data_IF_194700362948
#
_entry.id   IF_194700362948
#
_cell.length_a   1.000
_cell.length_b   1.000
_cell.length_c   1.000
_cell.angle_alpha   90.00
_cell.angle_beta   90.00
_cell.angle_gamma   90.00
#
_symmetry.space_group_name_H-M   'P 1'
#
loop_
_entity.id
_entity.type
_entity.pdbx_description
1 polymer ?
#
# COMPACT_ATOMS: atom_id res chain seq x y z
N UNK A 1 5.36 2.05 -23.31
CA UNK A 1 5.62 0.65 -22.20
C UNK A 1 6.54 1.65 -20.91
N UNK A 2 5.32 1.18 -19.91
CA UNK A 2 5.35 1.83 -18.62
C UNK A 2 6.23 0.94 -17.94
N UNK A 3 7.84 1.01 -17.45
CA UNK A 3 8.36 0.87 -16.42
C UNK A 3 7.77 0.81 -14.86
N UNK A 4 8.03 -0.57 -14.45
CA UNK A 4 7.56 -0.10 -12.93
C UNK A 4 8.31 -0.89 -12.16
N UNK A 5 8.69 0.38 -11.05
CA UNK A 5 9.59 -0.26 -9.49
C UNK A 5 8.96 -0.50 -8.71
N UNK A 6 9.45 -2.09 -8.12
CA UNK A 6 8.64 -2.59 -7.22
C UNK A 6 9.40 -2.27 -5.53
N UNK A 7 8.69 -1.57 -4.97
CA UNK A 7 9.27 -1.22 -3.55
C UNK A 7 9.00 -2.02 -2.12
N UNK A 8 9.09 -2.07 -0.98
CA UNK A 8 8.60 -2.28 0.60
C UNK A 8 8.16 -1.09 0.57
N UNK A 9 6.91 -1.39 1.17
CA UNK A 9 5.99 -0.52 1.95
C UNK A 9 5.89 -0.13 2.96
N UNK A 10 5.99 1.00 3.77
CA UNK A 10 6.36 1.52 5.17
C UNK A 10 5.12 2.59 5.77
N UNK A 11 4.76 2.43 6.57
CA UNK A 11 3.51 3.54 7.51
C UNK A 11 3.72 4.86 7.23
N UNK A 12 4.77 5.26 6.31
CA UNK A 12 4.49 6.50 5.21
C UNK A 12 3.46 6.31 4.67
N UNK A 13 3.27 5.01 3.55
CA UNK A 13 2.67 4.65 2.76
C UNK A 13 1.40 5.18 3.10
N UNK A 14 0.83 4.78 4.57
CA UNK A 14 -0.81 4.40 4.37
C UNK A 14 -1.82 5.29 3.84
N UNK A 15 -1.05 6.79 3.91
CA UNK A 15 -2.24 7.86 2.98
C UNK A 15 -2.07 7.29 1.82
N UNK A 16 -1.34 6.80 0.82
CA UNK A 16 -1.84 6.32 -0.53
C UNK A 16 -2.52 4.87 -0.33
N UNK A 17 -2.22 4.04 0.52
CA UNK A 17 -3.09 3.05 0.73
C UNK A 17 -4.57 3.24 0.96
N UNK A 18 -4.65 3.55 1.76
CA UNK A 18 -6.59 4.50 1.95
C UNK A 18 -6.58 4.77 1.03
N UNK A 19 -6.35 5.78 0.02
CA UNK A 19 -6.83 6.37 -0.88
C UNK A 19 -6.80 5.40 -2.27
N UNK A 20 -6.11 4.42 -2.14
CA UNK A 20 -6.34 3.06 -3.67
C UNK A 20 -7.27 2.48 -2.81
N UNK A 21 -7.22 2.52 -1.70
CA UNK A 21 -8.28 0.95 -0.99
C UNK A 21 -9.89 1.67 -1.46
N UNK A 22 -9.70 3.36 -1.18
CA UNK A 22 -11.42 3.46 -1.26
C UNK A 22 -12.04 4.03 -2.56
N UNK A 23 -10.99 4.45 -3.34
CA UNK A 23 -11.29 3.54 -4.73
C UNK A 23 -11.54 2.45 -5.32
N UNK A 24 -11.15 1.43 -5.15
CA UNK A 24 -10.50 -0.25 -5.17
C UNK A 24 -12.08 -0.59 -4.97
N UNK A 25 -12.87 -0.65 -3.72
CA UNK A 25 -13.50 -1.49 -3.13
C UNK A 25 -14.44 -0.37 -2.32
N UNK A 26 -16.19 -0.33 -2.74
CA UNK A 26 -16.84 0.23 -1.69
C UNK A 26 -16.86 0.13 -0.59
N UNK A 27 -16.55 -1.07 0.10
CA UNK A 27 -16.66 -1.37 1.47
C UNK A 27 -14.86 -1.49 1.96
N UNK A 28 -14.34 -0.26 2.30
CA UNK A 28 -12.66 -0.23 2.15
C UNK A 28 -12.20 -1.29 3.59
N UNK A 29 -11.07 -1.37 3.78
CA UNK A 29 -10.40 -1.52 5.07
C UNK A 29 -10.33 -0.58 5.61
N UNK A 30 -9.69 -0.77 6.84
CA UNK A 30 -9.76 0.25 7.79
C UNK A 30 -8.40 0.48 7.62
N UNK A 31 -7.87 2.18 8.26
CA UNK A 31 -6.47 2.28 8.19
C UNK A 31 -5.70 1.39 9.26
N UNK A 32 -6.06 1.26 10.19
CA UNK A 32 -5.79 0.45 11.46
C UNK A 32 -4.86 -1.33 10.58
N UNK A 33 -6.26 -1.62 10.03
CA UNK A 33 -5.34 -2.84 9.66
C UNK A 33 -4.43 -3.21 8.48
N UNK A 34 -4.17 -1.78 7.76
CA UNK A 34 -3.09 -1.84 7.27
C UNK A 34 -2.16 -1.54 7.79
N UNK A 35 -2.17 -0.44 8.70
CA UNK A 35 -0.82 -0.31 9.41
C UNK A 35 -0.40 -1.45 10.59
N UNK A 36 -1.58 -2.96 11.40
CA UNK A 36 -1.09 -3.12 11.51
C UNK A 36 -0.24 -4.10 10.31
N UNK A 37 -0.51 -4.52 9.37
CA UNK A 37 0.13 -5.54 8.67
C UNK A 37 1.61 -4.94 8.21
N UNK A 38 1.53 -3.57 7.81
CA UNK A 38 3.03 -2.52 8.05
C UNK A 38 3.81 -2.67 8.48
N UNK A 39 3.34 -2.80 10.10
CA UNK A 39 4.41 -3.35 11.09
C UNK A 39 4.34 -4.40 11.69
N UNK A 40 4.02 -5.69 10.91
CA UNK A 40 4.58 -7.18 11.04
C UNK A 40 5.71 -7.46 10.20
N UNK A 41 6.84 -7.99 11.32
CA UNK A 41 8.37 -7.87 10.58
C UNK A 41 7.48 -9.30 9.03
N UNK A 42 7.16 -10.03 9.42
CA UNK A 42 6.28 -11.21 8.95
C UNK A 42 5.75 -10.65 7.49
N UNK A 43 5.32 -9.78 7.36
CA UNK A 43 4.39 -9.36 6.45
C UNK A 43 5.18 -9.12 5.12
N UNK A 44 4.98 -9.33 3.68
CA UNK A 44 5.12 -8.71 2.43
C UNK A 44 4.50 -7.83 1.88
N UNK A 45 4.74 -6.33 2.12
CA UNK A 45 4.31 -5.77 1.82
C UNK A 45 4.67 -5.07 0.73
N UNK A 46 4.51 -4.89 -0.58
CA UNK A 46 4.81 -3.69 -1.79
C UNK A 46 4.11 -3.24 -2.47
N UNK A 47 4.87 -2.08 -2.44
CA UNK A 47 3.76 -1.15 -3.93
C UNK A 47 4.67 -0.93 -5.51
N UNK A 48 3.30 -0.49 -6.25
CA UNK A 48 4.10 -0.39 -7.34
C UNK A 48 4.07 0.78 -8.09
N UNK A 49 4.90 1.74 -8.43
CA UNK A 49 5.70 2.80 -8.92
C UNK A 49 5.85 2.98 -10.14
N UNK A 50 5.70 4.01 -11.20
CA UNK A 50 6.19 4.21 -12.07
C UNK A 50 7.28 4.54 -12.11
N UNK A 51 8.47 4.13 -12.78
CA UNK A 51 9.81 4.12 -13.02
C UNK A 51 9.56 5.68 -14.15
N UNK A 52 10.12 7.12 -13.57
CA UNK A 52 10.34 7.91 -14.87
C UNK A 52 10.72 7.18 -15.66
#
# INVERSE_FOLDING_TARGET
MTTLELRRLGLSDLVAIEEIERRSYRTPWSRSMFAGELAKPSSICLGAFGAD
#
